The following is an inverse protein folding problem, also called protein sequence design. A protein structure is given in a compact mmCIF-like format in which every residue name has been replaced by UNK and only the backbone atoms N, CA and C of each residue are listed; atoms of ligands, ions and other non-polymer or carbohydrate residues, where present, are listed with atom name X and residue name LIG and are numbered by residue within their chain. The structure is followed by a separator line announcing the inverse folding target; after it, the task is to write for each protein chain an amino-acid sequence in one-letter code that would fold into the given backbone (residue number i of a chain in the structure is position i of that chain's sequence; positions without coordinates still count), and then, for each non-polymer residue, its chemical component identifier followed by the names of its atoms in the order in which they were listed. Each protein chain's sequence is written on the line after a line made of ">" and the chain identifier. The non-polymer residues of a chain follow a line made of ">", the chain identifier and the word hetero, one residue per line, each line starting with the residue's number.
data_IF_246416696576
#
_entry.id   IF_246416696576
#
_cell.length_a   1.000
_cell.length_b   1.000
_cell.length_c   1.000
_cell.angle_alpha   90.00
_cell.angle_beta   90.00
_cell.angle_gamma   90.00
#
_symmetry.space_group_name_H-M   'P 1'
#
loop_
_entity.id
_entity.type
_entity.pdbx_description
1 polymer ?
#
# COMPACT_ATOMS: atom_id res chain seq x y z
N UNK A 1 8.65 -13.93 -3.68
CA UNK A 1 8.62 -13.04 -2.98
C UNK A 1 7.15 -13.60 -2.27
N UNK A 2 7.29 -13.78 -0.76
CA UNK A 2 6.27 -14.27 0.03
C UNK A 2 6.10 -12.92 0.92
N UNK A 3 5.35 -12.25 1.01
CA UNK A 3 4.88 -11.20 2.15
C UNK A 3 3.47 -11.82 2.78
N UNK A 4 4.03 -11.96 4.21
CA UNK A 4 2.97 -12.36 5.40
C UNK A 4 2.67 -11.10 6.08
N UNK A 5 1.76 -10.68 5.81
CA UNK A 5 0.64 -9.94 6.46
C UNK A 5 -0.84 -10.71 7.03
N UNK A 6 -0.65 -11.04 7.97
CA UNK A 6 -1.24 -11.46 9.65
C UNK A 6 -2.41 -12.37 8.56
N UNK A 7 -2.59 -13.07 7.97
CA UNK A 7 -3.40 -14.35 7.18
C UNK A 7 -1.89 -15.24 7.15
N UNK A 8 -2.57 -16.65 7.24
CA UNK A 8 -1.67 -17.89 6.98
C UNK A 8 -2.42 -18.67 5.67
N UNK A 9 -1.74 -18.16 4.64
CA UNK A 9 -2.59 -18.27 3.18
C UNK A 9 -1.82 -19.48 2.87
N UNK A 10 -0.56 -20.07 3.43
CA UNK A 10 -0.19 -21.19 3.02
C UNK A 10 0.52 -21.83 3.87
N UNK A 11 0.10 -22.94 4.30
CA UNK A 11 1.23 -23.92 5.55
C UNK A 11 2.24 -24.24 4.45
N UNK A 12 3.72 -24.27 5.69
CA UNK A 12 4.96 -25.41 4.89
C UNK A 12 6.03 -25.27 5.22
N UNK A 13 7.61 -25.34 4.70
CA UNK A 13 8.32 -24.98 5.11
C UNK A 13 8.99 -24.35 4.34
N UNK A 14 8.96 -22.80 4.16
CA UNK A 14 9.40 -21.67 2.82
C UNK A 14 10.64 -21.45 3.28
N UNK A 15 12.38 -21.54 2.58
CA UNK A 15 13.03 -21.13 2.44
C UNK A 15 14.01 -20.19 1.45
N UNK A 16 14.70 -19.28 1.66
CA UNK A 16 15.08 -18.81 0.55
C UNK A 16 16.01 -19.96 -0.49
N UNK A 17 16.38 -21.03 -0.30
CA UNK A 17 17.43 -21.86 -0.92
C UNK A 17 16.58 -22.96 -1.63
N UNK A 18 15.10 -23.33 -1.05
CA UNK A 18 14.34 -23.92 -1.70
C UNK A 18 13.56 -23.15 -2.97
N UNK A 19 13.33 -23.88 -4.09
CA UNK A 19 12.71 -23.58 -5.40
C UNK A 19 11.29 -23.42 -4.67
N UNK A 20 10.18 -22.50 -5.15
CA UNK A 20 8.82 -22.41 -4.89
C UNK A 20 8.47 -21.61 -6.41
N UNK A 21 7.25 -22.63 -6.70
CA UNK A 21 6.53 -22.33 -7.93
C UNK A 21 5.88 -20.49 -8.05
N UNK A 22 5.43 -19.73 -8.23
CA UNK A 22 4.90 -18.53 -7.99
C UNK A 22 3.96 -18.54 -9.67
N UNK A 23 2.81 -18.04 -9.15
CA UNK A 23 1.84 -17.90 -11.00
C UNK A 23 1.53 -16.04 -10.33
N UNK A 24 2.26 -15.26 -11.11
CA UNK A 24 1.72 -14.07 -11.40
C UNK A 24 0.41 -13.71 -12.00
N UNK A 25 -0.62 -12.92 -11.66
CA UNK A 25 -1.02 -12.11 -12.65
C UNK A 25 -0.45 -10.91 -13.26
N UNK A 26 -0.86 -11.36 -14.47
CA UNK A 26 -0.11 -9.75 -15.61
C UNK A 26 -0.59 -8.21 -15.44
N UNK A 27 -1.83 -8.59 -14.94
CA UNK A 27 -2.89 -7.52 -14.88
C UNK A 27 -2.21 -6.59 -13.48
N UNK A 28 -2.28 -7.52 -12.45
CA UNK A 28 -1.64 -6.62 -11.27
C UNK A 28 -0.27 -6.18 -11.94
N UNK A 29 0.49 -6.67 -12.63
CA UNK A 29 1.71 -5.85 -12.81
C UNK A 29 2.23 -5.04 -13.96
N UNK A 30 1.10 -5.14 -14.72
CA UNK A 30 0.56 -3.92 -15.85
C UNK A 30 0.21 -2.89 -14.75
N UNK A 31 -1.02 -2.93 -13.61
CA UNK A 31 -1.14 -1.80 -12.33
C UNK A 31 0.03 -1.29 -11.88
N UNK A 32 0.93 -1.90 -11.46
CA UNK A 32 2.09 -1.79 -11.11
C UNK A 32 3.02 -0.53 -11.66
N UNK A 33 3.30 -1.14 -12.80
CA UNK A 33 3.74 -0.70 -14.36
C UNK A 33 3.11 1.15 -14.32
N UNK A 34 1.89 0.52 -14.55
CA UNK A 34 1.36 1.98 -14.92
C UNK A 34 1.18 3.08 -13.90
N UNK A 35 1.60 2.58 -12.62
CA UNK A 35 1.53 3.41 -11.42
C UNK A 35 2.91 3.73 -11.03
N UNK A 36 3.96 3.58 -11.55
CA UNK A 36 5.48 3.55 -11.44
C UNK A 36 6.14 5.04 -10.86
N UNK A 37 5.66 5.91 -12.02
CA UNK A 37 5.90 7.09 -11.48
C UNK A 37 5.43 7.78 -10.24
N UNK A 38 3.81 7.62 -10.42
CA UNK A 38 3.22 8.32 -9.26
C UNK A 38 3.95 7.39 -7.45
N UNK A 39 4.32 6.40 -7.53
CA UNK A 39 4.67 5.64 -6.64
C UNK A 39 6.03 6.23 -6.42
N UNK A 40 7.37 6.32 -6.96
CA UNK A 40 7.96 7.18 -7.04
C UNK A 40 8.14 8.50 -6.28
N UNK A 41 7.23 9.10 -7.07
CA UNK A 41 7.10 10.44 -6.46
C UNK A 41 6.56 10.46 -4.97
N UNK A 42 6.00 9.85 -4.95
CA UNK A 42 4.96 9.08 -3.16
C UNK A 42 6.27 9.00 -2.65
N UNK A 43 6.99 8.22 -2.59
CA UNK A 43 7.92 7.73 -2.04
C UNK A 43 9.10 8.87 -1.84
N UNK A 44 9.25 9.72 -2.92
CA UNK A 44 10.27 10.86 -2.24
C UNK A 44 10.16 12.00 -2.01
N UNK A 45 8.38 12.85 -2.56
CA UNK A 45 8.03 13.61 -1.46
C UNK A 45 7.55 13.51 -0.02
N UNK A 46 6.61 12.28 -0.18
CA UNK A 46 5.80 12.12 1.14
C UNK A 46 6.49 11.37 1.87
N UNK A 47 7.45 10.44 1.55
CA UNK A 47 8.02 9.58 2.75
C UNK A 47 9.13 10.20 3.11
N UNK A 48 10.09 10.23 2.05
CA UNK A 48 11.43 10.60 2.42
C UNK A 48 11.44 12.14 2.39
N UNK A 49 10.36 12.96 2.22
CA UNK A 49 10.28 14.40 1.89
C UNK A 49 11.20 15.12 1.20
N UNK A 50 11.92 14.84 0.57
CA UNK A 50 12.81 15.54 -0.66
C UNK A 50 12.49 16.00 -1.61
N UNK A 51 12.59 16.82 -2.37
CA UNK A 51 12.07 17.75 -3.55
C UNK A 51 12.71 16.16 -4.90
N UNK A 52 11.85 16.55 -5.84
CA UNK A 52 12.06 15.00 -7.27
C UNK A 52 13.17 16.50 -7.27
N UNK A 53 13.51 17.05 -7.73
CA UNK A 53 14.94 18.11 -8.29
C UNK A 53 16.49 17.72 -8.19
N UNK A 54 15.82 17.24 -6.37
CA UNK A 54 17.49 16.98 -6.02
C UNK A 54 17.78 15.59 -6.58
N UNK A 55 16.91 14.27 -7.40
CA UNK A 55 17.19 13.43 -7.37
C UNK A 55 17.92 13.12 -8.68
N UNK A 56 19.19 12.90 -9.10
CA UNK A 56 19.86 12.62 -10.47
C UNK A 56 19.51 11.63 -11.56
N UNK A 57 19.38 10.82 -10.47
CA UNK A 57 19.15 8.99 -11.18
C UNK A 57 17.51 8.78 -11.44
N UNK A 58 17.16 9.91 -11.41
CA UNK A 58 15.14 9.02 -11.08
C UNK A 58 15.18 8.56 -12.61
N UNK A 59 15.56 8.95 -13.40
CA UNK A 59 14.96 8.64 -14.75
C UNK A 59 15.80 7.07 -15.19
N UNK A 60 16.74 6.46 -14.76
CA UNK A 60 17.59 5.21 -14.81
C UNK A 60 17.25 4.27 -13.53
N UNK A 61 16.62 4.73 -12.43
CA UNK A 61 15.91 3.62 -11.47
C UNK A 61 14.49 3.18 -12.27
N UNK A 62 13.70 4.53 -12.65
CA UNK A 62 12.40 4.00 -13.13
C UNK A 62 12.47 2.53 -14.32
N UNK A 63 13.94 3.51 -15.08
CA UNK A 63 13.73 2.44 -16.37
C UNK A 63 13.86 0.63 -15.92
N UNK A 64 14.94 0.64 -14.81
CA UNK A 64 15.00 -0.60 -14.22
C UNK A 64 13.77 -1.17 -13.59
N UNK A 65 13.31 -0.05 -13.17
CA UNK A 65 12.14 -0.72 -12.14
C UNK A 65 11.09 -1.68 -12.83
N UNK A 66 10.88 -0.73 -14.21
CA UNK A 66 9.70 -1.05 -15.45
C UNK A 66 10.00 -2.18 -16.15
N UNK A 67 11.29 -2.77 -16.77
CA UNK A 67 11.59 -3.73 -17.13
C UNK A 67 11.75 -5.08 -16.44
N UNK A 68 12.12 -4.49 -14.75
CA UNK A 68 12.16 -5.63 -14.22
C UNK A 68 10.67 -6.30 -13.72
N UNK A 69 9.38 -5.19 -13.76
CA UNK A 69 8.04 -5.55 -13.78
C UNK A 69 7.84 -6.11 -15.14
N UNK A 70 8.49 -5.57 -16.47
CA UNK A 70 7.83 -6.37 -17.73
C UNK A 70 8.19 -7.93 -17.87
N UNK A 71 9.27 -8.10 -17.32
CA UNK A 71 9.95 -9.47 -17.06
C UNK A 71 9.20 -9.95 -16.34
N UNK A 72 8.73 -9.78 -15.18
CA UNK A 72 7.89 -10.66 -14.27
C UNK A 72 6.44 -10.87 -15.28
N UNK A 73 5.76 -9.61 -15.59
CA UNK A 73 4.60 -9.39 -16.47
C UNK A 73 4.51 -10.58 -17.86
N UNK A 74 5.94 -10.71 -18.33
CA UNK A 74 6.37 -11.58 -19.68
C UNK A 74 5.99 -12.90 -19.12
N UNK A 75 7.11 -13.84 -18.49
CA UNK A 75 6.97 -15.05 -17.62
C UNK A 75 6.34 -14.99 -16.12
N UNK A 76 5.01 -15.29 -16.05
CA UNK A 76 4.10 -14.93 -15.04
C UNK A 76 4.50 -16.17 -14.22
N UNK A 77 4.30 -17.17 -14.67
CA UNK A 77 4.62 -19.09 -13.91
C UNK A 77 6.02 -18.77 -13.81
N UNK A 78 6.66 -19.19 -12.70
CA UNK A 78 7.75 -18.93 -12.33
C UNK A 78 8.66 -20.24 -11.17
N UNK A 79 9.59 -20.43 -11.16
CA UNK A 79 10.11 -21.44 -10.49
C UNK A 79 11.58 -21.45 -10.11
N UNK A 80 11.57 -20.65 -8.81
CA UNK A 80 12.68 -19.61 -8.65
C UNK A 80 12.40 -19.93 -7.30
N UNK A 81 13.87 -19.36 -6.18
CA UNK A 81 14.38 -19.36 -4.81
C UNK A 81 13.38 -17.74 -4.69
N UNK A 82 12.80 -17.97 -3.20
CA UNK A 82 11.79 -17.02 -2.63
C UNK A 82 12.63 -16.19 -1.90
N UNK A 83 12.91 -15.18 -1.94
CA UNK A 83 13.03 -13.84 -1.18
C UNK A 83 11.59 -13.22 -0.28
N UNK A 84 12.07 -13.65 1.05
CA UNK A 84 10.88 -14.01 2.32
C UNK A 84 10.78 -12.73 2.99
N UNK A 85 9.52 -12.02 2.61
CA UNK A 85 9.58 -10.77 3.37
C UNK A 85 8.45 -10.45 4.59
N UNK A 86 8.68 -9.87 5.16
CA UNK A 86 7.02 -9.58 6.58
C UNK A 86 7.41 -7.86 5.98
N UNK A 87 6.22 -7.60 6.08
CA UNK A 87 5.56 -5.96 6.05
C UNK A 87 4.77 -5.73 6.99
N UNK A 88 5.58 -4.60 7.99
CA UNK A 88 4.63 -4.65 9.21
C UNK A 88 4.69 -2.59 8.76
N UNK A 89 3.20 -2.45 9.67
CA UNK A 89 2.87 -0.88 9.60
C UNK A 89 3.18 -0.30 10.77
N UNK A 90 3.91 0.87 11.05
CA UNK A 90 4.24 0.85 12.27
C UNK A 90 3.47 1.35 12.89
N UNK A 91 2.65 1.92 14.37
CA UNK A 91 1.64 2.29 14.81
C UNK A 91 0.53 2.55 13.90
N UNK A 92 0.36 1.14 13.35
CA UNK A 92 -0.74 1.22 13.09
C UNK A 92 -2.42 1.63 13.65
N UNK A 93 -2.55 1.42 15.07
CA UNK A 93 -4.15 2.07 15.41
C UNK A 93 -3.83 3.42 15.89
N UNK A 94 -2.88 3.60 16.32
CA UNK A 94 -2.71 5.05 16.83
C UNK A 94 -2.78 5.95 15.27
N UNK A 95 -2.18 5.65 14.57
CA UNK A 95 -2.10 6.03 13.02
C UNK A 95 -3.37 6.57 12.53
N UNK A 96 -4.37 5.04 12.06
CA UNK A 96 -5.75 5.06 12.19
C UNK A 96 -6.92 5.94 12.78
N UNK A 97 -6.26 5.96 14.24
CA UNK A 97 -6.82 6.85 15.15
C UNK A 97 -6.72 8.62 14.52
N UNK A 98 -5.42 8.67 14.02
CA UNK A 98 -5.24 10.63 14.14
C UNK A 98 -5.99 10.59 13.06
N UNK A 99 -5.92 9.77 11.66
CA UNK A 99 -6.20 10.29 10.47
C UNK A 99 -7.27 9.99 9.77
N UNK A 100 -8.17 9.38 11.18
CA UNK A 100 -9.55 9.52 11.37
C UNK A 100 -10.35 10.34 12.23
N UNK A 101 -9.44 10.90 13.04
CA UNK A 101 -9.78 11.62 14.31
C UNK A 101 -11.15 11.06 15.21
N UNK A 102 -10.80 9.58 15.47
CA UNK A 102 -11.25 8.67 16.19
C UNK A 102 -11.48 9.38 17.84
N UNK A 103 -12.52 9.62 18.36
CA UNK A 103 -12.80 9.94 19.48
C UNK A 103 -13.78 9.01 20.32
N UNK A 104 -14.23 8.81 21.41
CA UNK A 104 -15.17 8.43 21.65
C UNK A 104 -16.40 9.52 21.89
N UNK A 105 -16.29 10.65 22.10
CA UNK A 105 -16.78 11.68 21.86
C UNK A 105 -17.54 12.00 20.18
N UNK A 106 -16.75 11.29 19.48
CA UNK A 106 -16.94 11.80 17.79
C UNK A 106 -17.79 10.86 17.51
N UNK A 107 -18.39 10.11 18.02
CA UNK A 107 -19.01 8.87 17.42
C UNK A 107 -20.02 9.50 17.59
N UNK A 108 -20.75 10.35 16.05
CA UNK A 108 -22.17 10.63 16.78
C UNK A 108 -23.34 10.04 16.55
N UNK A 109 -24.50 9.73 17.75
CA UNK A 109 -25.55 9.01 17.81
C UNK A 109 -26.68 9.80 17.50
N UNK A 110 -27.72 9.03 16.77
CA UNK A 110 -28.80 9.24 16.24
C UNK A 110 -30.00 10.25 17.30
N UNK A 111 -29.27 10.58 18.29
CA UNK A 111 -29.99 11.29 19.28
C UNK A 111 -29.24 12.75 19.57
N UNK A 112 -28.25 12.81 19.55
CA UNK A 112 -27.38 13.54 19.41
C UNK A 112 -27.11 14.50 18.19
N UNK A 113 -27.74 13.88 17.27
CA UNK A 113 -27.32 14.58 15.55
C UNK A 113 -28.02 15.83 15.28
N UNK A 114 -29.67 15.42 15.69
CA UNK A 114 -30.82 16.55 15.50
C UNK A 114 -30.44 17.62 16.59
N UNK A 115 -29.72 17.84 17.52
CA UNK A 115 -29.27 19.11 18.14
C UNK A 115 -27.73 19.82 18.23
N UNK A 116 -27.37 19.02 16.73
CA UNK A 116 -26.11 19.84 16.45
C UNK A 116 -26.68 20.90 15.55
N UNK A 117 -26.12 22.00 15.87
CA UNK A 117 -26.07 23.42 14.87
C UNK A 117 -25.58 23.70 13.65
N UNK A 118 -24.41 22.67 13.57
CA UNK A 118 -24.07 22.63 12.48
C UNK A 118 -24.56 21.34 11.31
N UNK A 119 -25.49 21.00 11.88
CA UNK A 119 -26.43 19.54 11.05
C UNK A 119 -26.98 20.49 10.32
N UNK A 120 -26.50 20.70 9.22
CA UNK A 120 -26.89 21.81 8.28
C UNK A 120 -26.93 20.57 6.55
N UNK A 121 -27.52 20.38 6.15
CA UNK A 121 -27.58 20.16 4.46
C UNK A 121 -26.33 20.84 3.83
N UNK A 122 -25.60 19.67 3.32
CA UNK A 122 -24.28 19.92 2.97
C UNK A 122 -23.27 20.18 3.96
N UNK A 123 -23.81 19.71 5.05
CA UNK A 123 -22.41 19.52 6.35
C UNK A 123 -21.36 18.36 6.12
N UNK A 124 -20.12 19.18 6.08
CA UNK A 124 -18.97 18.05 5.47
C UNK A 124 -18.08 17.76 7.15
N UNK A 125 -18.60 17.90 7.49
CA UNK A 125 -18.15 17.42 9.34
C UNK A 125 -18.26 16.26 10.10
N UNK A 126 -19.17 15.19 9.11
CA UNK A 126 -19.42 13.81 9.14
C UNK A 126 -18.93 13.08 8.60
N UNK A 127 -17.72 12.20 8.83
CA UNK A 127 -17.65 11.21 8.15
C UNK A 127 -17.69 9.94 8.89
N UNK A 128 -18.40 9.30 7.40
CA UNK A 128 -18.84 7.49 7.44
C UNK A 128 -17.43 6.69 7.34
N UNK A 129 -17.72 6.04 8.57
CA UNK A 129 -16.57 4.99 8.49
C UNK A 129 -16.90 3.99 8.56
N UNK A 130 -16.76 2.49 7.97
CA UNK A 130 -17.38 1.15 8.14
C UNK A 130 -16.71 0.37 8.64
#
# INVERSE_FOLDING_TARGET
>A
MLVQVLKHLNRGVFRRDIPCRFKIAPETVQYLIDNVDRTLQQSIEIEEKLSIDLIENLSDIKEDIQQQLQHLKNVPNRLENPNIYHLDADAVYPNIILTNRLQPSTIADSTLFPQCDLNRPNARCQREIN
#
